data_IF_595866354329
#
_entry.id   IF_595866354329
#
_cell.length_a   1.000
_cell.length_b   1.000
_cell.length_c   1.000
_cell.angle_alpha   90.00
_cell.angle_beta   90.00
_cell.angle_gamma   90.00
#
_symmetry.space_group_name_H-M   'P 1'
#
loop_
_entity.id
_entity.type
_entity.pdbx_description
1 polymer ?
#
# COMPACT_ATOMS: atom_id res chain seq x y z
N UNK A 1 -4.80 11.53 -30.28
CA UNK A 1 -3.77 10.88 -30.98
C UNK A 1 -2.27 10.25 -30.07
N UNK A 2 -2.44 8.59 -29.78
CA UNK A 2 -1.12 8.27 -28.52
C UNK A 2 0.31 8.73 -29.21
N UNK A 3 1.08 9.47 -28.88
CA UNK A 3 2.28 9.99 -29.57
C UNK A 3 3.39 8.80 -28.96
N UNK A 4 4.19 8.47 -30.07
CA UNK A 4 5.34 7.48 -29.98
C UNK A 4 6.02 8.28 -29.16
N UNK A 5 6.57 7.07 -28.29
CA UNK A 5 7.94 7.31 -27.39
C UNK A 5 9.46 6.91 -28.06
N UNK A 6 10.07 8.37 -28.41
CA UNK A 6 11.38 7.20 -29.03
C UNK A 6 12.35 8.11 -28.07
N UNK A 7 13.30 6.70 -28.08
CA UNK A 7 14.47 6.77 -27.07
C UNK A 7 15.62 7.37 -28.51
N UNK A 8 16.68 8.73 -28.47
CA UNK A 8 17.52 8.67 -29.10
C UNK A 8 19.02 8.75 -28.05
N UNK A 9 19.76 7.65 -28.97
CA UNK A 9 21.27 7.83 -27.94
C UNK A 9 21.93 8.23 -28.86
N UNK A 10 22.91 9.00 -28.42
CA UNK A 10 24.27 9.53 -29.32
C UNK A 10 25.42 8.76 -28.67
N UNK A 11 26.24 8.84 -30.14
CA UNK A 11 27.64 7.95 -29.14
C UNK A 11 28.92 9.09 -30.50
N UNK A 12 29.83 9.41 -30.08
CA UNK A 12 30.71 9.61 -30.98
C UNK A 12 31.62 8.97 -31.53
N UNK A 13 32.06 8.74 -32.26
CA UNK A 13 33.30 7.70 -32.75
C UNK A 13 34.36 9.04 -33.50
N UNK A 14 35.09 9.15 -32.92
CA UNK A 14 36.83 9.48 -33.54
C UNK A 14 37.53 8.96 -34.11
N UNK A 15 38.00 8.86 -35.37
CA UNK A 15 39.25 8.28 -36.18
C UNK A 15 40.10 9.37 -36.23
N UNK A 16 41.52 8.95 -36.85
CA UNK A 16 42.44 10.00 -37.44
C UNK A 16 41.70 10.65 -38.23
N UNK A 17 41.41 10.79 -38.70
CA UNK A 17 40.97 11.22 -40.16
C UNK A 17 39.09 12.30 -40.34
N UNK A 18 38.33 11.23 -39.50
CA UNK A 18 36.82 11.66 -39.45
C UNK A 18 36.54 12.03 -38.15
N UNK A 19 35.50 12.78 -37.79
CA UNK A 19 34.37 12.70 -36.21
C UNK A 19 32.99 12.23 -37.04
N UNK A 20 32.54 10.97 -37.00
CA UNK A 20 31.30 10.52 -36.94
C UNK A 20 30.42 10.62 -35.73
N UNK A 21 28.89 11.07 -35.92
CA UNK A 21 28.17 11.05 -35.25
C UNK A 21 26.75 10.01 -35.27
N UNK A 22 26.87 8.99 -34.61
CA UNK A 22 25.91 8.34 -34.44
C UNK A 22 24.71 8.28 -33.57
N UNK A 23 22.96 8.65 -34.37
CA UNK A 23 22.29 8.39 -33.75
C UNK A 23 21.86 7.46 -33.85
N UNK A 24 21.40 6.49 -32.96
CA UNK A 24 20.33 5.80 -32.64
C UNK A 24 19.01 6.21 -32.07
N UNK A 25 17.94 5.48 -32.98
CA UNK A 25 16.52 5.73 -32.53
C UNK A 25 15.84 4.29 -32.25
N UNK A 26 15.14 4.19 -30.90
CA UNK A 26 14.24 3.26 -30.77
C UNK A 26 12.64 3.80 -30.61
N UNK A 27 11.84 2.99 -31.02
CA UNK A 27 10.50 3.02 -30.09
C UNK A 27 10.46 2.28 -29.21
N UNK A 28 10.33 3.00 -27.84
CA UNK A 28 10.22 2.18 -26.58
C UNK A 28 8.20 2.21 -26.19
N UNK A 29 7.83 2.93 -26.94
CA UNK A 29 6.46 3.35 -26.70
C UNK A 29 5.68 1.90 -25.99
N UNK A 30 6.11 0.66 -26.44
CA UNK A 30 5.48 -1.28 -25.86
C UNK A 30 6.01 -0.94 -24.01
N UNK A 31 7.37 -0.65 -24.47
CA UNK A 31 8.09 -1.19 -23.22
C UNK A 31 7.76 -0.10 -22.42
N UNK A 32 7.49 0.73 -22.64
CA UNK A 32 7.45 1.66 -21.42
C UNK A 32 5.74 1.95 -21.13
N UNK A 33 4.46 1.36 -21.82
CA UNK A 33 3.47 1.30 -21.62
C UNK A 33 2.95 -0.28 -21.01
N UNK A 34 4.01 -1.32 -21.20
CA UNK A 34 3.95 -2.62 -20.16
C UNK A 34 4.56 -2.02 -19.10
N UNK A 35 5.58 -1.74 -18.78
CA UNK A 35 6.35 -1.25 -17.84
C UNK A 35 5.30 -0.31 -16.76
N UNK A 36 4.67 0.50 -17.40
CA UNK A 36 3.46 1.52 -16.35
C UNK A 36 2.53 0.66 -16.13
N UNK A 37 2.03 0.05 -16.83
CA UNK A 37 0.91 -1.21 -16.42
C UNK A 37 1.55 -2.23 -15.20
N UNK A 38 2.59 -2.90 -15.53
CA UNK A 38 3.38 -3.52 -14.51
C UNK A 38 4.01 -2.50 -13.01
N UNK A 39 3.70 -1.84 -13.55
CA UNK A 39 4.26 -0.84 -11.83
C UNK A 39 2.77 -0.25 -11.38
N UNK A 40 1.85 -0.21 -12.27
CA UNK A 40 0.46 0.15 -11.15
C UNK A 40 0.00 -1.14 -10.80
N UNK A 41 0.08 -2.69 -11.63
CA UNK A 41 -0.34 -3.33 -11.20
C UNK A 41 -0.02 -4.00 -9.81
N UNK A 42 1.92 -3.75 -9.74
CA UNK A 42 2.86 -4.16 -8.25
C UNK A 42 2.40 -2.63 -7.31
N UNK A 43 1.86 -1.17 -7.64
CA UNK A 43 1.15 -0.88 -6.67
C UNK A 43 -0.01 -0.90 -5.83
N UNK A 44 -0.90 -1.29 -6.60
CA UNK A 44 -1.93 -1.76 -6.24
C UNK A 44 -2.38 -2.83 -5.32
N UNK A 45 -1.16 -3.84 -5.58
CA UNK A 45 -0.67 -5.25 -4.80
C UNK A 45 -0.07 -4.55 -3.22
N UNK A 46 0.78 -3.82 -3.23
CA UNK A 46 1.43 -3.32 -2.29
C UNK A 46 0.15 -2.55 -1.03
N UNK A 47 -0.36 -2.07 -1.76
CA UNK A 47 -1.70 -1.06 -1.30
C UNK A 47 -2.52 -1.84 -0.53
N UNK A 48 -2.78 -3.05 -1.32
CA UNK A 48 -3.93 -3.44 -0.51
C UNK A 48 -3.69 -4.27 0.33
N UNK A 49 -2.15 -5.24 0.31
CA UNK A 49 -1.38 -5.62 1.89
C UNK A 49 -1.27 -4.28 2.73
N UNK A 50 -0.92 -3.47 2.48
CA UNK A 50 -0.81 -2.53 3.63
C UNK A 50 -2.39 -2.44 4.51
N UNK A 51 -3.37 -2.06 3.51
CA UNK A 51 -4.49 -2.43 3.92
C UNK A 51 -4.92 -3.26 4.70
N UNK A 52 -5.38 -4.58 4.24
CA UNK A 52 -5.10 -5.64 5.20
C UNK A 52 -4.49 -5.77 6.16
N UNK A 53 -2.86 -5.31 6.40
CA UNK A 53 -2.06 -5.67 7.11
C UNK A 53 -2.69 -4.54 8.42
N UNK A 54 -3.61 -3.51 8.23
CA UNK A 54 -4.22 -2.71 9.59
C UNK A 54 -5.34 -3.12 9.29
N UNK A 55 -6.35 -3.65 8.80
CA UNK A 55 -8.00 -4.41 9.10
C UNK A 55 -7.70 -5.54 9.40
N UNK A 56 -7.05 -6.49 9.09
CA UNK A 56 -6.60 -7.92 9.97
C UNK A 56 -7.17 -7.52 11.61
N UNK A 57 -5.63 -7.09 11.84
CA UNK A 57 -6.03 -6.62 13.55
C UNK A 57 -6.96 -6.28 13.64
N UNK A 58 -6.99 -5.14 13.49
CA UNK A 58 -8.71 -4.27 14.02
C UNK A 58 -10.02 -5.09 13.97
N UNK A 59 -10.11 -5.88 12.84
CA UNK A 59 -11.08 -6.81 12.95
C UNK A 59 -11.00 -7.95 14.16
N UNK A 60 -9.59 -8.76 13.87
CA UNK A 60 -9.55 -9.67 15.13
C UNK A 60 -9.77 -9.11 16.61
N UNK A 61 -8.84 -7.83 16.88
CA UNK A 61 -9.08 -7.28 18.39
C UNK A 61 -10.60 -7.01 19.00
N UNK A 62 -11.29 -6.25 17.66
CA UNK A 62 -12.33 -6.00 17.69
C UNK A 62 -13.66 -7.03 18.16
N UNK A 63 -13.20 -7.97 17.36
CA UNK A 63 -13.83 -9.45 18.48
C UNK A 63 -13.74 -9.72 18.87
N UNK A 64 -11.97 -10.23 19.50
CA UNK A 64 -11.54 -10.96 21.10
C UNK A 64 -12.25 -9.41 22.35
N UNK A 65 -12.43 -8.59 21.50
CA UNK A 65 -12.85 -7.71 22.73
C UNK A 65 -14.38 -7.50 23.22
N UNK A 66 -15.21 -7.96 22.00
CA UNK A 66 -16.87 -7.88 22.23
C UNK A 66 -16.58 -9.62 22.36
N UNK A 67 -16.00 -10.16 22.51
CA UNK A 67 -15.73 -11.56 23.03
C UNK A 67 -15.99 -11.40 24.62
N UNK A 68 -15.40 -10.74 25.00
CA UNK A 68 -15.24 -10.24 26.80
C UNK A 68 -16.27 -9.79 27.23
N UNK A 69 -17.35 -9.60 26.70
CA UNK A 69 -18.70 -8.62 26.62
C UNK A 69 -19.68 -9.76 26.45
N UNK A 70 -19.49 -10.69 25.95
CA UNK A 70 -20.75 -11.48 25.21
C UNK A 70 -20.62 -13.17 25.65
N UNK A 71 -21.32 -13.97 26.12
CA UNK A 71 -21.03 -15.47 25.85
C UNK A 71 -22.05 -16.08 25.43
N UNK A 72 -22.52 -16.59 24.52
CA UNK A 72 -23.75 -17.27 24.08
C UNK A 72 -24.68 -17.01 23.59
N UNK A 73 -24.34 -15.58 22.78
CA UNK A 73 -24.95 -14.23 22.57
C UNK A 73 -25.40 -13.60 23.57
N UNK A 74 -25.44 -13.82 24.40
CA UNK A 74 -25.86 -12.94 25.95
C UNK A 74 -24.81 -11.95 26.40
N UNK A 75 -25.30 -11.09 26.83
CA UNK A 75 -24.48 -10.10 26.99
C UNK A 75 -23.88 -10.53 28.96
N UNK A 76 -22.72 -10.54 29.17
CA UNK A 76 -22.63 -10.80 30.56
C UNK A 76 -22.61 -9.67 31.86
N UNK A 77 -23.22 -9.68 32.67
CA UNK A 77 -23.55 -9.60 33.83
C UNK A 77 -22.55 -8.47 34.47
N UNK A 78 -22.12 -7.83 35.18
CA UNK A 78 -21.12 -7.29 35.85
C UNK A 78 -20.72 -8.39 36.94
N UNK A 79 -21.46 -9.16 37.74
CA UNK A 79 -21.03 -10.13 38.39
C UNK A 79 -20.09 -11.27 37.87
N UNK A 80 -20.32 -11.76 36.73
CA UNK A 80 -19.65 -12.37 35.77
C UNK A 80 -18.43 -11.82 35.14
N UNK A 81 -17.81 -10.93 34.88
CA UNK A 81 -16.71 -9.63 34.48
C UNK A 81 -15.68 -9.59 35.40
N UNK A 82 -14.61 -10.25 34.80
CA UNK A 82 -13.07 -10.36 35.57
C UNK A 82 -12.65 -8.60 35.82
N UNK A 83 -11.82 -8.62 36.82
CA UNK A 83 -11.26 -7.16 36.65
C UNK A 83 -10.20 -7.39 35.28
N UNK A 84 -9.44 -7.78 35.08
CA UNK A 84 -8.89 -7.99 34.33
C UNK A 84 -9.11 -7.76 32.56
N UNK A 85 -10.65 -7.78 32.59
CA UNK A 85 -11.70 -7.79 31.28
C UNK A 85 -11.10 -5.80 30.96
N UNK A 86 -11.50 -5.15 31.35
CA UNK A 86 -11.38 -3.92 31.43
C UNK A 86 -9.85 -3.64 31.01
N UNK A 87 -8.98 -3.89 31.80
CA UNK A 87 -7.55 -3.37 31.64
C UNK A 87 -7.26 -4.28 29.76
N UNK A 88 -8.05 -5.75 29.76
CA UNK A 88 -7.43 -6.09 28.06
C UNK A 88 -7.96 -5.28 27.67
N UNK A 89 -9.32 -5.00 27.49
CA UNK A 89 -10.29 -4.19 26.49
C UNK A 89 -9.72 -2.52 26.19
N UNK A 90 -8.96 -2.24 27.11
CA UNK A 90 -8.23 -0.56 27.10
C UNK A 90 -7.30 -1.32 26.54
N UNK A 91 -6.48 -1.96 26.46
CA UNK A 91 -5.13 -2.34 25.66
C UNK A 91 -5.39 -2.61 24.16
N UNK A 92 -6.33 -3.75 24.04
CA UNK A 92 -7.07 -3.68 22.41
C UNK A 92 -7.17 -2.38 21.83
N UNK A 93 -8.47 -1.78 22.49
CA UNK A 93 -8.83 -0.86 22.37
C UNK A 93 -7.62 0.41 21.60
N UNK A 94 -6.95 0.35 22.27
CA UNK A 94 -5.36 1.12 22.16
C UNK A 94 -5.03 0.59 20.95
N UNK A 95 -4.70 -0.63 20.47
CA UNK A 95 -4.08 -0.90 19.83
C UNK A 95 -5.05 -0.77 17.86
N UNK A 96 -5.90 -1.04 18.51
CA UNK A 96 -7.15 -0.45 16.92
C UNK A 96 -7.00 0.68 16.82
N UNK A 97 -6.98 1.84 17.67
CA UNK A 97 -7.07 3.19 17.52
C UNK A 97 -5.36 3.20 16.51
N UNK A 98 -4.29 2.81 17.10
CA UNK A 98 -3.04 2.85 16.44
C UNK A 98 -3.31 2.62 15.03
N UNK A 99 -3.50 1.09 14.79
CA UNK A 99 -3.57 0.67 13.35
C UNK A 99 -4.56 1.74 12.61
N UNK A 100 -5.90 1.92 13.14
CA UNK A 100 -7.20 2.89 12.40
C UNK A 100 -6.08 4.47 12.21
N UNK A 101 -5.47 5.04 12.52
CA UNK A 101 -4.58 6.60 12.72
C UNK A 101 -3.45 5.89 11.34
N UNK A 102 -3.06 5.16 11.81
CA UNK A 102 -1.70 4.73 10.57
C UNK A 102 -2.04 4.25 9.35
N UNK A 103 -3.67 3.57 9.26
CA UNK A 103 -4.54 3.42 7.53
C UNK A 103 -4.99 4.28 7.42
N UNK A 104 -5.41 5.42 8.11
CA UNK A 104 -6.30 6.68 7.46
C UNK A 104 -4.93 7.81 6.99
N UNK A 105 -3.30 8.18 7.88
CA UNK A 105 -2.32 8.58 7.51
C UNK A 105 -1.54 7.88 5.86
N UNK A 106 -1.98 6.59 5.82
CA UNK A 106 -1.33 6.22 4.66
C UNK A 106 -2.40 6.29 3.33
N UNK A 107 -3.51 6.40 3.65
CA UNK A 107 -4.72 6.46 2.63
C UNK A 107 -4.52 8.48 1.93
N UNK A 108 -4.63 8.99 3.16
CA UNK A 108 -3.99 10.49 2.62
C UNK A 108 -3.10 10.60 2.36
N UNK A 109 -1.42 10.04 2.61
CA UNK A 109 -0.34 9.81 1.61
C UNK A 109 -0.49 9.51 0.35
N UNK A 110 -1.46 7.92 0.57
CA UNK A 110 -1.68 8.11 -1.23
C UNK A 110 -2.52 8.51 -2.21
N UNK A 111 -3.36 9.49 -1.27
CA UNK A 111 -4.24 10.61 -2.34
C UNK A 111 -3.49 12.00 -2.54
N UNK A 112 -2.19 12.33 -1.90
CA UNK A 112 -1.45 13.04 -2.04
C UNK A 112 0.01 12.79 -3.46
N UNK A 113 -0.01 11.55 -3.58
CA UNK A 113 0.83 11.34 -4.77
C UNK A 113 -0.01 10.89 -6.08
N UNK A 114 -1.66 10.82 -5.89
CA UNK A 114 -2.07 10.60 -6.89
C UNK A 114 -3.07 11.58 -7.52
N UNK A 115 -2.84 12.97 -6.51
CA UNK A 115 -3.43 14.01 -7.73
C UNK A 115 -1.98 15.12 -7.34
#
# INVERSE_FOLDING_TARGET
KYGQKLLFKLSEIISQEDKIRLVAVSDITKELDNGEVDAWIKLARTLSHEIMNNIAPITTLSQVISGYFTKENRTLEISDLEPKTITNTIKGLKVIEERSVGLMSFVDNYRKFTK
#
